data_IF_454887567522
#
_entry.id   IF_454887567522
#
_cell.length_a   1.000
_cell.length_b   1.000
_cell.length_c   1.000
_cell.angle_alpha   90.00
_cell.angle_beta   90.00
_cell.angle_gamma   90.00
#
_symmetry.space_group_name_H-M   'P 1'
#
loop_
_entity.id
_entity.type
_entity.pdbx_description
1 polymer ?
#
# COMPACT_ATOMS: atom_id res chain seq x y z
N UNK A 1 6.58 20.91 2.23
CA UNK A 1 7.08 20.22 0.93
C UNK A 1 6.46 18.71 1.41
N UNK A 2 5.48 18.40 0.63
CA UNK A 2 4.45 16.85 0.57
C UNK A 2 5.82 15.68 0.65
N UNK A 3 5.27 14.79 1.34
CA UNK A 3 6.50 13.61 1.56
C UNK A 3 5.72 12.27 0.54
N UNK A 4 7.05 12.00 0.18
CA UNK A 4 6.27 10.46 -0.50
C UNK A 4 6.76 9.56 0.54
N UNK A 5 5.25 8.76 0.89
CA UNK A 5 5.64 7.84 1.93
C UNK A 5 4.98 6.56 1.78
N UNK A 6 5.71 5.19 1.58
CA UNK A 6 5.38 3.65 1.77
C UNK A 6 4.85 3.50 2.49
N UNK A 7 3.77 2.72 2.61
CA UNK A 7 2.97 2.01 3.59
C UNK A 7 3.05 0.04 3.21
N UNK A 8 4.15 -0.56 3.75
CA UNK A 8 4.69 -1.67 3.49
C UNK A 8 3.96 -3.02 4.14
N UNK A 9 3.27 -3.84 3.63
CA UNK A 9 2.21 -4.00 4.58
C UNK A 9 2.47 -5.53 4.43
N UNK A 10 3.11 -6.59 4.60
CA UNK A 10 3.41 -7.88 5.06
C UNK A 10 2.28 -8.52 5.86
N UNK A 11 1.95 -8.20 7.57
CA UNK A 11 1.41 -8.49 8.29
C UNK A 11 0.17 -7.60 8.32
N UNK A 12 -0.82 -7.76 9.16
CA UNK A 12 -2.00 -6.69 10.21
C UNK A 12 -2.25 -6.45 8.76
N UNK A 13 -2.91 -7.06 7.85
CA UNK A 13 -3.19 -6.26 6.48
C UNK A 13 -4.57 -4.99 7.09
N UNK A 14 -5.54 -5.50 7.81
CA UNK A 14 -6.90 -4.22 8.14
C UNK A 14 -6.19 -2.89 8.56
N UNK A 15 -4.78 -3.11 9.53
CA UNK A 15 -4.54 -2.36 9.83
C UNK A 15 -3.53 -1.29 9.63
N UNK A 16 -2.78 -1.81 8.11
CA UNK A 16 -2.06 -1.50 7.16
C UNK A 16 -2.85 -0.75 6.30
N UNK A 17 -4.01 -1.20 5.67
CA UNK A 17 -4.92 -0.55 4.88
C UNK A 17 -5.58 0.79 5.16
N UNK A 18 -6.27 0.55 6.55
CA UNK A 18 -6.99 1.40 7.50
C UNK A 18 -5.88 2.94 7.70
N UNK A 19 -4.80 1.92 7.95
CA UNK A 19 -3.98 3.19 7.88
C UNK A 19 -3.09 4.39 6.72
N UNK A 20 -3.00 3.29 5.59
CA UNK A 20 -3.00 3.39 4.33
C UNK A 20 -4.40 5.12 4.18
N UNK A 21 -5.34 4.40 4.18
CA UNK A 21 -6.84 5.32 3.85
C UNK A 21 -6.00 6.61 4.69
N UNK A 22 -6.10 6.33 5.93
CA UNK A 22 -6.21 7.63 7.09
C UNK A 22 -4.92 8.36 7.16
N UNK A 23 -3.99 7.89 5.83
CA UNK A 23 -2.34 9.21 5.10
C UNK A 23 -2.85 9.29 4.26
N UNK A 24 -3.70 9.35 3.36
CA UNK A 24 -4.11 9.94 2.45
C UNK A 24 -4.69 11.63 2.67
N UNK A 25 -5.16 12.48 4.15
CA UNK A 25 -5.31 13.12 4.64
C UNK A 25 -4.68 14.31 5.04
N UNK A 26 -3.36 13.61 5.04
CA UNK A 26 -2.19 14.19 5.14
C UNK A 26 -1.36 15.31 4.58
N UNK A 27 -2.00 14.96 3.09
CA UNK A 27 -1.44 16.15 1.91
C UNK A 27 -0.31 15.46 1.63
N UNK A 28 0.24 14.12 1.43
CA UNK A 28 1.40 13.15 1.36
C UNK A 28 1.06 12.60 0.43
N UNK A 29 2.06 11.93 -0.67
CA UNK A 29 1.99 11.08 -1.96
C UNK A 29 2.29 9.82 -0.72
N UNK A 30 1.14 8.88 -1.22
CA UNK A 30 1.14 7.94 -0.67
C UNK A 30 1.19 6.75 -1.56
N UNK A 31 2.02 5.66 -1.17
CA UNK A 31 1.97 4.47 -2.13
C UNK A 31 1.82 3.12 -1.40
N UNK A 32 1.18 2.74 -1.47
CA UNK A 32 0.61 0.89 -0.76
C UNK A 32 1.25 -0.32 -1.39
N UNK A 33 1.77 -0.97 -0.40
CA UNK A 33 2.82 -2.32 -1.29
C UNK A 33 2.05 -3.41 -0.63
N UNK A 34 1.09 -4.24 -0.86
CA UNK A 34 1.06 -6.06 -0.59
C UNK A 34 2.19 -6.40 -0.60
N UNK A 35 2.33 -7.12 0.61
CA UNK A 35 3.68 -8.30 0.15
C UNK A 35 3.41 -9.58 0.63
N UNK A 36 3.82 -10.51 -0.30
CA UNK A 36 4.37 -12.22 -0.25
C UNK A 36 2.84 -12.66 -0.57
N UNK A 37 1.99 -11.90 0.39
CA UNK A 37 0.27 -13.19 0.67
C UNK A 37 -0.32 -12.19 -0.21
N UNK A 38 -1.50 -13.34 -0.84
CA UNK A 38 -2.65 -12.89 -1.34
C UNK A 38 -3.27 -11.87 0.08
N UNK A 39 -4.13 -10.83 -0.67
CA UNK A 39 -4.67 -10.00 0.29
C UNK A 39 -6.40 -10.96 0.25
N UNK A 40 -6.35 -11.35 1.28
CA UNK A 40 -7.52 -11.72 1.62
C UNK A 40 -9.03 -11.20 1.73
N UNK A 41 -9.85 -10.90 0.88
CA UNK A 41 -10.78 -10.26 0.95
C UNK A 41 -11.91 -9.64 2.20
N UNK A 42 -12.16 -8.62 2.68
CA UNK A 42 -13.38 -9.21 3.51
C UNK A 42 -13.99 -7.57 3.61
N UNK A 43 -15.23 -7.19 4.21
CA UNK A 43 -16.13 -6.03 4.18
C UNK A 43 -14.88 -4.87 4.40
N UNK A 44 -13.99 -4.96 5.28
CA UNK A 44 -13.26 -3.91 5.84
C UNK A 44 -11.85 -3.71 5.16
N UNK A 45 -11.72 -4.56 4.56
CA UNK A 45 -10.28 -4.64 4.06
C UNK A 45 -10.95 -4.32 2.31
N UNK A 46 -12.39 -4.36 1.58
CA UNK A 46 -12.82 -3.99 0.75
C UNK A 46 -13.35 -2.61 0.44
N UNK A 47 -13.73 -2.23 1.38
CA UNK A 47 -13.94 -0.78 2.12
C UNK A 47 -12.31 -0.14 1.84
N UNK A 48 -11.74 -0.59 2.61
CA UNK A 48 -9.90 0.27 2.35
C UNK A 48 -9.18 0.38 1.08
N UNK A 49 -9.70 -0.87 0.57
CA UNK A 49 -9.10 -0.80 -1.05
C UNK A 49 -9.84 0.24 -1.89
N UNK A 50 -11.37 -0.06 -2.06
CA UNK A 50 -11.95 1.01 -2.84
C UNK A 50 -11.56 2.48 -2.49
N UNK A 51 -11.86 2.70 -0.95
CA UNK A 51 -11.20 3.97 -0.59
C UNK A 51 -9.80 4.60 -1.61
N UNK A 52 -9.27 3.53 -1.15
CA UNK A 52 -7.50 4.33 -1.68
C UNK A 52 -7.56 4.00 -2.81
N UNK A 53 -8.41 3.39 -3.94
CA UNK A 53 -8.53 3.29 -5.38
C UNK A 53 -9.25 4.64 -5.70
N UNK A 54 -10.55 5.33 -5.07
CA UNK A 54 -11.27 6.46 -5.35
C UNK A 54 -10.41 7.99 -5.10
N UNK A 55 -9.47 7.56 -4.17
CA UNK A 55 -8.05 8.79 -3.96
C UNK A 55 -7.04 8.60 -4.84
N UNK A 56 -6.83 7.85 -5.68
CA UNK A 56 -5.81 7.03 -7.26
C UNK A 56 -4.67 6.92 -5.80
N UNK A 57 -4.55 6.33 -4.95
CA UNK A 57 -3.70 5.69 -4.68
C UNK A 57 -3.01 4.30 -5.34
N UNK A 58 -1.75 4.51 -5.70
CA UNK A 58 -1.30 3.61 -6.27
C UNK A 58 -0.82 2.20 -5.19
N UNK A 59 -0.98 0.70 -5.49
CA UNK A 59 -1.06 -0.05 -4.45
C UNK A 59 -0.39 -1.12 -5.33
N UNK A 60 0.86 -1.55 -4.92
CA UNK A 60 1.58 -2.57 -5.83
C UNK A 60 1.22 -3.96 -5.16
N UNK A 61 1.97 -4.89 -5.64
CA UNK A 61 1.95 -6.28 -5.14
C UNK A 61 3.13 -6.84 -5.57
N UNK A 62 3.72 -8.07 -5.17
CA UNK A 62 4.38 -8.76 -5.29
C UNK A 62 4.01 -10.53 -5.19
N UNK A 63 2.74 -10.52 -4.48
CA UNK A 63 1.74 -11.79 -5.07
C UNK A 63 0.91 -11.53 -6.69
N UNK A 64 1.06 -12.50 -7.16
CA UNK A 64 0.27 -12.51 -8.46
C UNK A 64 -0.99 -12.82 -8.75
N UNK A 65 -1.79 -13.31 -7.33
CA UNK A 65 -3.15 -13.33 -7.21
C UNK A 65 -3.47 -12.79 -6.95
N UNK A 66 -2.85 -11.31 -6.22
CA UNK A 66 -3.56 -9.50 -6.05
C UNK A 66 -4.32 -9.85 -7.17
N UNK A 67 -4.98 -8.32 -7.76
CA UNK A 67 -5.22 -7.53 -8.88
C UNK A 67 -4.76 -6.48 -8.91
N UNK A 68 -3.44 -5.89 -7.92
CA UNK A 68 -2.62 -4.79 -7.77
C UNK A 68 -1.73 -4.73 -9.41
N UNK A 69 -1.06 -3.25 -9.01
CA UNK A 69 0.10 -3.17 -9.94
C UNK A 69 1.41 -4.15 -9.59
N UNK A 70 1.43 -5.22 -10.15
CA UNK A 70 2.24 -6.25 -10.05
C UNK A 70 4.01 -6.03 -10.18
N UNK A 71 4.86 -5.55 -9.34
CA UNK A 71 6.27 -5.94 -9.40
C UNK A 71 6.92 -6.96 -8.09
N UNK A 72 8.17 -7.13 -8.88
CA UNK A 72 8.74 -8.15 -7.95
C UNK A 72 9.29 -7.37 -6.40
N UNK A 73 9.71 -8.23 -6.14
CA UNK A 73 10.42 -7.95 -4.52
C UNK A 73 11.75 -7.27 -4.74
N UNK A 74 12.48 -7.13 -5.96
CA UNK A 74 13.59 -6.43 -6.24
C UNK A 74 13.35 -5.49 -6.57
N UNK A 75 12.46 -5.00 -7.68
CA UNK A 75 11.78 -3.87 -8.45
C UNK A 75 10.97 -2.98 -6.39
N UNK A 76 10.14 -3.72 -5.99
CA UNK A 76 9.84 -3.12 -4.82
C UNK A 76 11.02 -2.59 -3.86
N UNK A 77 11.98 -3.04 -3.37
CA UNK A 77 13.28 -3.00 -3.06
C UNK A 77 13.89 -1.82 -3.68
N UNK A 78 13.98 -1.62 -5.17
CA UNK A 78 14.93 -0.89 -5.60
C UNK A 78 13.81 0.91 -5.46
N UNK A 79 12.52 0.46 -5.66
CA UNK A 79 11.49 1.72 -5.28
C UNK A 79 11.62 2.19 -3.99
N UNK A 80 11.85 1.68 -2.72
CA UNK A 80 12.19 1.93 -1.20
C UNK A 80 12.69 3.01 -0.92
N UNK A 81 14.34 3.61 -1.94
CA UNK A 81 14.87 4.31 -1.01
C UNK A 81 14.50 5.70 -1.69
N UNK A 82 13.36 5.76 -2.74
CA UNK A 82 12.78 6.67 -3.27
C UNK A 82 11.89 7.67 -2.66
N UNK A 83 11.38 6.99 -1.54
CA UNK A 83 10.34 7.51 -0.44
C UNK A 83 11.38 8.12 0.90
N UNK A 84 10.64 9.30 1.35
CA UNK A 84 10.60 9.89 2.60
C UNK A 84 10.77 9.13 3.81
N UNK A 85 9.28 8.78 3.67
CA UNK A 85 9.37 7.44 4.61
C UNK A 85 8.89 6.39 4.50
N UNK A 86 9.26 5.05 5.52
CA UNK A 86 8.24 3.81 5.28
C UNK A 86 7.56 2.99 6.18
N UNK A 87 6.79 2.81 6.28
CA UNK A 87 5.91 2.47 7.44
C UNK A 87 5.33 1.07 7.18
N UNK A 88 6.53 -0.41 7.91
CA UNK A 88 5.75 -1.54 7.72
C UNK A 88 5.03 -1.93 8.94
N UNK A 89 3.76 -2.82 8.26
CA UNK A 89 2.66 -3.03 8.90
C UNK A 89 2.65 -5.05 8.77
#
# INVERSE_FOLDING_TARGET
MAKKIAILIRDRKHEGLRMAVGATLADDEINVFIMDDKLEMDDEISLNVETLTDFDVKVFSNNPENQYEQKTTEEIAAMLPEYDLVIPY
#
